data_IF_281844710775
#
_entry.id   IF_281844710775
#
_cell.length_a   1.000
_cell.length_b   1.000
_cell.length_c   1.000
_cell.angle_alpha   90.00
_cell.angle_beta   90.00
_cell.angle_gamma   90.00
#
_symmetry.space_group_name_H-M   'P 1'
#
loop_
_entity.id
_entity.type
_entity.pdbx_description
1 polymer ?
#
# COMPACT_ATOMS: atom_id res chain seq x y z
N UNK A 1 -17.67 -9.78 8.26
CA UNK A 1 -17.67 -10.17 6.57
C UNK A 1 -17.24 -8.65 5.94
N UNK A 2 -16.07 -9.00 4.61
CA UNK A 2 -15.19 -7.76 4.50
C UNK A 2 -15.98 -7.32 2.75
N UNK A 3 -15.98 -6.40 2.58
CA UNK A 3 -16.67 -5.63 1.28
C UNK A 3 -15.12 -4.92 0.27
N UNK A 4 -14.84 -5.23 -1.12
CA UNK A 4 -14.29 -4.59 -1.39
C UNK A 4 -14.37 -3.08 -1.52
N UNK A 5 -13.37 -2.27 -1.28
CA UNK A 5 -13.48 -0.99 -1.04
C UNK A 5 -14.21 -0.58 -1.68
N UNK A 6 -14.78 1.35 -2.23
CA UNK A 6 -14.57 2.02 -3.30
C UNK A 6 -13.58 2.44 -3.60
N UNK A 7 -13.20 2.40 -5.09
CA UNK A 7 -12.22 2.48 -6.14
C UNK A 7 -12.10 4.30 -5.95
N UNK A 8 -11.13 4.59 -5.23
CA UNK A 8 -11.25 6.56 -4.71
C UNK A 8 -10.98 7.71 -6.36
N UNK A 9 -10.86 6.69 -7.39
CA UNK A 9 -10.86 7.35 -8.73
C UNK A 9 -11.42 5.95 -9.83
N UNK A 10 -11.97 6.65 -11.08
CA UNK A 10 -12.58 5.52 -11.76
C UNK A 10 -11.28 5.07 -13.26
N UNK A 11 -10.31 5.91 -13.40
CA UNK A 11 -8.93 5.67 -14.41
C UNK A 11 -8.23 6.95 -14.35
N UNK A 12 -6.59 6.21 -14.79
CA UNK A 12 -6.11 7.96 -14.87
C UNK A 12 -5.44 7.43 -16.24
N UNK A 13 -5.59 8.71 -17.03
CA UNK A 13 -5.33 7.70 -18.48
C UNK A 13 -3.93 7.43 -18.72
N UNK A 14 -3.01 8.34 -18.59
CA UNK A 14 -1.72 8.01 -18.30
C UNK A 14 -0.97 7.29 -17.62
N UNK A 15 -1.62 6.43 -16.72
CA UNK A 15 -0.96 5.86 -15.61
C UNK A 15 -1.78 4.13 -15.06
N UNK A 16 -2.95 4.14 -15.24
CA UNK A 16 -3.95 3.42 -14.77
C UNK A 16 -5.07 3.56 -15.87
N UNK A 17 -4.90 2.96 -16.92
CA UNK A 17 -6.21 2.78 -17.74
C UNK A 17 -7.45 2.03 -16.96
N UNK A 18 -8.68 2.29 -17.67
CA UNK A 18 -10.12 1.75 -17.01
C UNK A 18 -9.44 -0.02 -17.43
N UNK A 19 -9.05 -0.66 -18.37
CA UNK A 19 -8.46 -2.05 -18.56
C UNK A 19 -7.84 -2.48 -16.73
N UNK A 20 -6.65 -1.77 -16.83
CA UNK A 20 -6.18 -1.91 -15.63
C UNK A 20 -7.10 -2.04 -14.25
N UNK A 21 -7.85 -0.94 -13.79
CA UNK A 21 -8.87 -0.93 -13.02
C UNK A 21 -9.55 -1.85 -13.16
N UNK A 22 -9.75 -2.36 -13.90
CA UNK A 22 -11.47 -3.45 -14.17
C UNK A 22 -10.28 -4.92 -13.73
N UNK A 23 -9.50 -5.22 -14.14
CA UNK A 23 -8.71 -6.57 -13.12
C UNK A 23 -8.27 -6.41 -11.98
N UNK A 24 -7.53 -4.88 -11.77
CA UNK A 24 -6.45 -5.38 -10.41
C UNK A 24 -7.17 -4.97 -9.26
N UNK A 25 -8.15 -4.15 -9.92
CA UNK A 25 -9.39 -3.75 -8.67
C UNK A 25 -10.50 -4.76 -8.87
N UNK A 26 -10.87 -4.65 -9.84
CA UNK A 26 -12.50 -5.00 -10.09
C UNK A 26 -12.39 -6.87 -10.40
N UNK A 27 -11.52 -7.66 -10.19
CA UNK A 27 -10.75 -8.53 -9.97
C UNK A 27 -10.10 -9.19 -9.39
N UNK A 28 -8.36 -8.69 -8.82
CA UNK A 28 -7.24 -9.03 -7.80
C UNK A 28 -8.28 -8.93 -6.68
N UNK A 29 -8.44 -7.93 -6.56
CA UNK A 29 -8.68 -7.38 -5.10
C UNK A 29 -10.03 -7.76 -4.55
N UNK A 30 -10.80 -7.81 -5.66
CA UNK A 30 -12.56 -8.42 -5.66
C UNK A 30 -11.80 -9.71 -4.85
N UNK A 31 -11.29 -10.58 -5.95
CA UNK A 31 -10.58 -11.97 -5.32
C UNK A 31 -10.38 -12.08 -4.03
N UNK A 32 -9.03 -11.66 -3.51
CA UNK A 32 -9.02 -11.14 -2.06
C UNK A 32 -9.82 -11.32 -1.04
N UNK A 33 -10.61 -10.41 -1.24
CA UNK A 33 -11.90 -10.20 -0.27
C UNK A 33 -12.92 -11.37 -0.52
N UNK A 34 -12.77 -11.61 -1.53
CA UNK A 34 -13.94 -13.22 -1.61
C UNK A 34 -13.30 -14.63 -1.16
N UNK A 35 -12.29 -14.78 -1.17
CA UNK A 35 -11.51 -15.61 -0.50
C UNK A 35 -11.11 -15.48 0.71
N UNK A 36 -10.99 -14.49 1.33
CA UNK A 36 -10.43 -14.15 2.84
C UNK A 36 -11.97 -13.99 3.61
N UNK A 37 -13.17 -13.74 2.90
CA UNK A 37 -14.47 -14.30 3.91
C UNK A 37 -14.86 -15.62 3.81
N UNK A 38 -14.30 -16.35 2.52
CA UNK A 38 -15.15 -17.93 2.40
C UNK A 38 -14.10 -18.60 3.56
N UNK A 39 -12.27 -18.00 3.84
CA UNK A 39 -11.84 -19.17 4.79
C UNK A 39 -11.92 -18.63 6.11
N UNK A 40 -12.45 -17.53 6.07
CA UNK A 40 -12.79 -17.03 8.08
C UNK A 40 -13.82 -17.69 8.57
N UNK A 41 -14.40 -18.11 7.62
CA UNK A 41 -15.92 -18.84 8.23
C UNK A 41 -15.82 -19.92 9.41
N UNK A 42 -16.44 -19.95 10.49
CA UNK A 42 -16.90 -20.84 11.21
C UNK A 42 -15.16 -21.25 12.17
N UNK A 43 -13.96 -20.20 11.60
CA UNK A 43 -13.07 -19.55 12.17
C UNK A 43 -12.74 -18.74 13.58
N UNK A 44 -11.90 -18.23 14.28
CA UNK A 44 -11.19 -17.67 15.37
C UNK A 44 -11.14 -16.24 14.63
N UNK A 45 -11.09 -16.42 13.11
CA UNK A 45 -11.32 -15.09 12.62
C UNK A 45 -12.93 -14.45 11.97
N UNK A 46 -13.83 -15.35 12.20
CA UNK A 46 -15.17 -14.93 11.81
C UNK A 46 -15.80 -13.51 11.88
N UNK A 47 -15.07 -13.07 13.07
CA UNK A 47 -15.74 -11.56 13.04
C UNK A 47 -14.83 -11.15 13.84
N UNK A 48 -13.29 -10.92 13.79
CA UNK A 48 -12.32 -10.29 13.51
C UNK A 48 -12.51 -9.35 12.93
N UNK A 49 -11.43 -8.08 13.11
CA UNK A 49 -11.56 -6.74 12.37
C UNK A 49 -10.18 -7.56 11.06
N UNK A 50 -10.16 -6.74 10.41
CA UNK A 50 -9.20 -6.70 8.89
C UNK A 50 -7.49 -6.43 9.75
N UNK A 51 -7.63 -5.59 10.51
CA UNK A 51 -6.39 -5.38 11.48
C UNK A 51 -6.37 -6.66 12.26
N UNK A 52 -7.18 -7.34 13.16
CA UNK A 52 -6.64 -8.73 13.68
C UNK A 52 -6.54 -9.88 13.37
N UNK A 53 -6.68 -9.70 11.77
CA UNK A 53 -6.17 -10.70 10.66
C UNK A 53 -4.91 -10.99 10.51
N UNK A 54 -4.21 -9.50 10.04
CA UNK A 54 -3.37 -9.43 9.42
C UNK A 54 -2.36 -9.20 10.09
N UNK A 55 -2.67 -9.30 11.52
CA UNK A 55 -1.76 -8.95 12.66
C UNK A 55 -1.60 -10.38 13.47
N UNK A 56 -2.76 -11.57 13.30
CA UNK A 56 -2.51 -12.95 14.06
C UNK A 56 -2.78 -13.95 13.16
N UNK A 57 -3.37 -14.03 12.26
CA UNK A 57 -3.12 -15.19 10.97
C UNK A 57 -1.88 -15.40 10.20
N UNK A 58 -1.91 -16.10 9.85
CA UNK A 58 -0.71 -17.11 8.89
C UNK A 58 -1.76 -17.87 7.98
N UNK A 59 -0.80 -18.51 6.86
CA UNK A 59 -0.99 -19.06 5.39
C UNK A 59 -1.72 -18.33 4.75
N UNK A 60 -3.45 -19.08 4.40
CA UNK A 60 -4.28 -18.34 3.24
C UNK A 60 -4.90 -17.49 3.93
N UNK A 61 -5.19 -17.46 4.76
CA UNK A 61 -6.22 -16.47 5.72
C UNK A 61 -5.09 -15.13 5.55
N UNK A 62 -3.85 -15.24 6.22
CA UNK A 62 -3.05 -14.07 6.03
C UNK A 62 -2.66 -13.23 4.71
N UNK A 63 -2.49 -14.54 4.23
CA UNK A 63 -2.18 -13.93 2.57
C UNK A 63 -3.35 -12.81 1.50
N UNK A 64 -4.52 -13.45 1.96
CA UNK A 64 -5.82 -13.02 1.47
C UNK A 64 -5.85 -11.34 2.35
N UNK A 65 -6.12 -11.59 3.52
CA UNK A 65 -6.08 -10.31 4.46
C UNK A 65 -5.06 -9.30 4.17
N UNK A 66 -3.53 -9.74 3.78
CA UNK A 66 -2.89 -8.86 3.66
C UNK A 66 -2.93 -7.99 2.56
N UNK A 67 -3.54 -9.08 1.43
CA UNK A 67 -3.68 -8.51 0.07
C UNK A 67 -5.07 -7.64 -0.03
N UNK A 68 -5.92 -8.10 0.73
CA UNK A 68 -6.54 -6.68 0.59
C UNK A 68 -6.34 -5.28 1.53
N UNK A 69 -5.57 -5.22 2.54
CA UNK A 69 -4.79 -4.13 3.23
C UNK A 69 -3.90 -3.59 2.39
N UNK A 70 -3.45 -4.31 1.43
CA UNK A 70 -1.88 -3.57 1.08
C UNK A 70 -2.44 -2.85 -0.36
N UNK A 71 -3.64 -3.55 -1.13
CA UNK A 71 -4.37 -2.90 -2.50
C UNK A 71 -4.96 -1.68 -2.00
N UNK A 72 -6.36 -2.12 -0.32
CA UNK A 72 -6.82 -0.45 -0.32
C UNK A 72 -5.37 0.65 0.26
N UNK A 73 -4.15 0.31 0.56
CA UNK A 73 -3.44 1.17 0.87
C UNK A 73 -2.92 1.58 -0.55
N UNK A 74 -2.57 0.91 -1.16
CA UNK A 74 -2.11 1.21 -2.81
C UNK A 74 -2.95 2.45 -3.53
N UNK A 75 -4.34 2.06 -2.94
CA UNK A 75 -5.20 2.78 -3.82
C UNK A 75 -5.37 4.22 -3.58
N UNK A 76 -4.98 4.52 -1.79
CA UNK A 76 -5.09 5.80 -1.87
C UNK A 76 -3.69 6.26 -1.84
N UNK A 77 -2.45 5.50 -1.84
CA UNK A 77 -1.53 6.55 -2.24
C UNK A 77 -1.19 6.87 -3.88
N UNK A 78 -2.44 6.59 -4.85
CA UNK A 78 -2.70 7.21 -5.97
C UNK A 78 -3.43 8.48 -6.41
N UNK A 79 -3.02 9.38 -7.31
CA UNK A 79 -4.11 10.53 -7.32
C UNK A 79 -4.35 10.78 -8.62
N UNK A 80 -5.67 11.30 -9.20
CA UNK A 80 -5.73 11.68 -10.29
C UNK A 80 -5.11 12.95 -10.67
N UNK A 81 -4.73 14.09 -9.68
CA UNK A 81 -4.42 15.59 -9.29
C UNK A 81 -3.30 15.34 -9.05
N UNK A 82 -2.26 16.30 -9.01
CA UNK A 82 -1.29 16.52 -8.45
C UNK A 82 -1.79 16.65 -6.72
N UNK A 83 -1.28 16.66 -5.49
CA UNK A 83 -1.35 16.55 -4.42
C UNK A 83 0.02 17.08 -4.29
N UNK A 84 -0.36 18.10 -2.37
CA UNK A 84 1.18 18.63 -1.81
C UNK A 84 1.41 18.04 -0.65
N UNK A 85 2.42 17.51 -0.80
CA UNK A 85 3.42 16.99 0.58
C UNK A 85 3.20 18.19 1.61
N UNK A 86 2.68 17.57 3.21
CA UNK A 86 2.71 18.88 4.04
C UNK A 86 4.60 18.79 4.34
N UNK A 87 4.95 19.86 4.93
CA UNK A 87 6.25 20.63 5.44
C UNK A 87 6.72 19.69 6.29
N UNK A 88 5.70 18.92 7.02
CA UNK A 88 6.26 17.69 8.13
C UNK A 88 7.17 16.91 7.18
N UNK A 89 6.06 16.47 6.12
CA UNK A 89 6.19 15.02 5.24
C UNK A 89 7.94 15.55 4.55
N UNK A 90 8.09 16.70 3.98
CA UNK A 90 9.15 17.55 3.65
C UNK A 90 10.22 17.14 4.64
N UNK A 91 10.48 17.44 5.65
CA UNK A 91 10.97 17.55 6.45
C UNK A 91 11.56 16.25 6.82
N UNK A 92 10.93 15.65 6.85
CA UNK A 92 11.00 13.74 7.43
C UNK A 92 12.22 12.91 6.48
N UNK A 93 11.50 13.53 5.19
CA UNK A 93 12.16 12.81 4.17
C UNK A 93 13.65 13.29 3.59
N UNK A 94 13.71 15.12 4.21
CA UNK A 94 15.02 15.72 4.20
C UNK A 94 16.13 14.66 5.10
N UNK A 95 15.17 14.84 6.41
CA UNK A 95 16.22 14.48 7.67
C UNK A 95 16.90 12.93 7.31
N UNK A 96 16.19 12.08 6.55
CA UNK A 96 16.32 10.58 6.57
C UNK A 96 17.07 10.37 5.00
N UNK A 97 16.98 10.68 4.18
CA UNK A 97 17.37 10.78 2.82
C UNK A 97 18.04 11.81 2.27
N UNK A 98 18.15 12.63 2.93
CA UNK A 98 19.02 14.49 2.62
C UNK A 98 18.62 14.90 1.39
N UNK A 99 17.54 14.36 0.66
CA UNK A 99 16.83 15.32 -0.21
C UNK A 99 15.65 14.71 -0.67
N UNK A 100 14.33 15.31 -1.65
CA UNK A 100 13.43 14.66 -2.35
C UNK A 100 14.34 14.04 -3.48
N UNK A 101 14.93 14.42 -4.23
CA UNK A 101 15.82 13.44 -5.07
C UNK A 101 16.35 12.27 -4.70
N UNK A 102 17.16 12.25 -3.33
CA UNK A 102 18.05 11.28 -3.15
C UNK A 102 16.63 9.62 -2.78
N UNK A 103 15.22 10.65 -2.17
CA UNK A 103 14.55 9.91 -1.65
C UNK A 103 13.35 9.31 -3.17
N UNK A 104 13.81 10.07 -4.17
CA UNK A 104 12.80 9.47 -5.30
C UNK A 104 14.04 8.38 -5.96
N UNK A 105 15.20 8.39 -6.21
CA UNK A 105 16.27 7.71 -6.68
C UNK A 105 16.36 6.36 -5.98
N UNK A 106 16.16 6.50 -4.64
CA UNK A 106 16.55 5.08 -3.54
C UNK A 106 15.05 4.40 -3.72
N UNK A 107 13.78 5.06 -3.91
CA UNK A 107 12.38 4.13 -3.73
C UNK A 107 12.59 3.85 -4.74
N UNK A 108 12.47 4.57 -5.91
CA UNK A 108 12.61 4.00 -7.02
C UNK A 108 13.85 2.90 -7.79
N UNK A 109 15.07 2.88 -7.69
CA UNK A 109 15.76 1.87 -7.08
C UNK A 109 15.36 0.55 -6.44
N UNK A 110 15.03 0.82 -5.32
CA UNK A 110 14.43 -0.51 -4.63
C UNK A 110 13.11 -0.99 -5.24
N UNK A 111 12.11 -0.39 -5.66
CA UNK A 111 11.12 -1.07 -6.24
C UNK A 111 11.28 -1.59 -7.68
N UNK A 112 12.09 -0.54 -8.38
CA UNK A 112 12.64 -2.03 -9.33
C UNK A 112 13.40 -3.43 -9.08
N UNK A 113 14.27 -3.03 -7.97
CA UNK A 113 15.11 -4.55 -8.14
C UNK A 113 15.03 -5.25 -7.19
N UNK A 114 13.35 -5.10 -6.50
CA UNK A 114 12.70 -6.09 -6.07
C UNK A 114 12.22 -7.62 -6.93
N UNK A 115 12.64 -8.32 -6.55
CA UNK A 115 12.70 -10.09 -7.44
C UNK A 115 11.62 -10.31 -7.46
N UNK A 116 10.74 -10.79 -8.38
CA UNK A 116 9.44 -11.57 -8.63
C UNK A 116 8.12 -10.76 -7.54
N UNK A 117 7.15 -10.80 -7.32
CA UNK A 117 6.14 -10.53 -7.03
C UNK A 117 6.49 -9.96 -5.41
N UNK A 118 5.85 -8.69 -5.15
CA UNK A 118 5.51 -8.14 -3.51
C UNK A 118 5.64 -6.52 -4.05
N UNK A 119 5.67 -5.85 -2.83
CA UNK A 119 5.43 -4.38 -2.51
C UNK A 119 6.35 -3.78 -2.14
N UNK A 120 6.82 -2.12 -2.34
CA UNK A 120 7.95 -1.32 -2.13
C UNK A 120 7.33 -0.01 -0.93
N UNK A 121 7.32 -0.30 -0.61
CA UNK A 121 6.79 0.80 0.84
C UNK A 121 8.09 1.63 1.40
N UNK A 122 7.12 3.18 1.59
CA UNK A 122 7.43 4.02 2.68
C UNK A 122 7.29 3.59 4.47
N UNK A 123 7.74 3.50 5.32
CA UNK A 123 7.54 3.14 6.90
C UNK A 123 7.78 4.39 7.48
N UNK A 124 7.05 4.51 8.63
CA UNK A 124 7.60 5.25 9.45
C UNK A 124 8.15 3.76 10.68
N UNK A 125 9.32 4.14 11.23
CA UNK A 125 9.75 3.34 12.44
C UNK A 125 9.33 4.32 13.77
N UNK A 126 8.68 3.73 14.76
CA UNK A 126 8.40 4.29 15.75
C UNK A 126 9.32 4.22 16.90
N UNK A 127 10.37 2.98 16.72
CA UNK A 127 11.55 3.26 17.62
C UNK A 127 12.64 3.94 17.41
N UNK A 128 12.68 4.16 15.83
CA UNK A 128 14.03 5.13 15.09
C UNK A 128 13.65 6.40 15.07
N UNK A 129 12.39 6.52 15.03
CA UNK A 129 11.21 8.26 14.56
C UNK A 129 11.62 8.32 13.36
N UNK A 130 12.07 7.43 12.26
CA UNK A 130 12.64 8.01 10.75
C UNK A 130 11.90 6.88 10.15
N UNK A 131 12.00 7.45 8.66
CA UNK A 131 11.49 7.09 7.46
C UNK A 131 12.40 5.62 7.09
N UNK A 132 12.07 4.68 6.49
CA UNK A 132 12.54 3.86 5.70
C UNK A 132 11.66 3.04 5.05
N UNK A 133 12.68 2.81 3.90
CA UNK A 133 12.27 2.39 2.69
C UNK A 133 12.78 0.60 2.96
N UNK A 134 11.43 -0.25 2.41
CA UNK A 134 11.39 -1.68 2.74
C UNK A 134 10.85 -2.20 1.61
N UNK A 135 10.61 -3.47 1.08
CA UNK A 135 10.76 -4.39 0.43
C UNK A 135 10.06 -5.77 1.15
N UNK A 136 8.76 -5.76 0.55
CA UNK A 136 8.16 -7.19 1.15
C UNK A 136 7.78 -8.15 0.08
N UNK A 137 7.86 -9.03 0.09
CA UNK A 137 7.65 -10.45 -1.05
C UNK A 137 6.36 -10.75 -0.73
N UNK A 138 5.52 -10.91 -2.12
CA UNK A 138 4.33 -11.82 -2.11
C UNK A 138 3.51 -10.64 -1.19
N UNK A 139 2.47 -11.34 -0.29
CA UNK A 139 1.68 -10.22 0.80
C UNK A 139 1.69 -10.14 1.78
N UNK A 140 3.36 -10.19 2.51
CA UNK A 140 4.09 -9.77 3.22
C UNK A 140 4.01 -8.33 3.23
N UNK A 141 3.88 -7.51 4.71
CA UNK A 141 3.61 -6.20 4.77
C UNK A 141 4.30 -5.76 6.25
N UNK A 142 4.69 -4.63 6.11
CA UNK A 142 5.50 -4.10 7.69
C UNK A 142 4.56 -4.28 8.91
N UNK A 143 3.49 -3.93 8.55
CA UNK A 143 2.59 -3.84 9.75
C UNK A 143 3.19 -5.28 10.83
N UNK A 144 3.31 -6.04 10.41
CA UNK A 144 3.39 -7.42 11.20
C UNK A 144 4.47 -7.26 11.71
N UNK A 145 5.59 -6.64 11.45
CA UNK A 145 6.64 -6.21 11.76
C UNK A 145 6.75 -4.77 13.13
N UNK A 146 5.70 -4.04 12.93
CA UNK A 146 5.33 -2.99 13.62
C UNK A 146 5.64 -1.84 13.37
N UNK A 147 6.22 -1.87 11.89
CA UNK A 147 6.33 -0.46 11.00
C UNK A 147 4.98 0.13 10.68
N UNK A 148 4.92 1.26 10.36
CA UNK A 148 3.98 1.93 9.87
C UNK A 148 4.01 2.37 8.78
N UNK A 149 3.38 1.57 7.45
CA UNK A 149 3.03 2.23 6.00
C UNK A 149 2.67 3.74 5.98
N UNK A 150 3.58 3.99 4.64
CA UNK A 150 3.06 5.59 4.87
C UNK A 150 2.89 5.96 3.03
N UNK A 151 3.71 4.95 2.24
CA UNK A 151 3.65 4.69 1.19
C UNK A 151 3.77 3.60 0.94
N UNK A 152 3.10 3.41 -0.49
CA UNK A 152 3.33 1.91 -1.24
C UNK A 152 3.43 2.04 -2.69
N UNK A 153 4.06 0.93 -3.59
CA UNK A 153 3.64 1.09 -4.86
C UNK A 153 3.47 -0.54 -4.79
N UNK A 154 2.76 -1.31 -5.77
CA UNK A 154 2.46 -2.55 -6.15
C UNK A 154 3.32 -2.76 -6.81
N UNK A 155 4.10 -3.90 -7.15
CA UNK A 155 5.36 -4.31 -8.19
C UNK A 155 4.76 -5.81 -8.43
N UNK A 156 3.77 -6.40 -8.61
CA UNK A 156 3.75 -7.95 -8.53
C UNK A 156 3.21 -7.23 -10.11
N UNK A 157 3.49 -8.22 -10.69
CA UNK A 157 3.21 -8.02 -12.69
C UNK A 157 1.50 -7.53 -12.96
N UNK A 158 0.97 -8.00 -12.57
CA UNK A 158 -0.55 -7.92 -13.03
C UNK A 158 -0.86 -5.88 -13.08
N UNK A 159 -0.56 -5.56 -12.08
CA UNK A 159 -0.42 -4.09 -11.45
C UNK A 159 0.08 -2.86 -12.33
N UNK A 160 0.98 -3.46 -13.84
CA UNK A 160 1.27 -2.94 -14.74
C UNK A 160 1.54 -3.54 -15.64
N UNK A 161 1.34 -5.09 -16.37
CA UNK A 161 1.87 -5.86 -17.09
C UNK A 161 0.96 -4.78 -18.40
N UNK A 162 -0.68 -4.49 -18.19
CA UNK A 162 -1.53 -3.98 -19.28
C UNK A 162 -1.17 -3.22 -20.00
N UNK A 163 -0.42 -1.60 -18.83
CA UNK A 163 -0.04 -0.95 -19.54
C UNK A 163 1.60 -0.83 -20.04
N UNK A 164 2.14 -1.14 -19.25
CA UNK A 164 3.72 -0.87 -19.51
C UNK A 164 4.49 -2.36 -19.57
N UNK A 165 3.95 -3.61 -19.67
CA UNK A 165 4.51 -4.98 -20.24
C UNK A 165 5.09 -5.27 -19.21
N UNK A 166 6.62 -5.34 -19.29
CA UNK A 166 7.81 -5.94 -18.76
C UNK A 166 8.69 -4.55 -18.13
N UNK A 167 7.92 -3.26 -18.38
CA UNK A 167 8.56 -2.08 -18.34
C UNK A 167 8.18 -1.66 -17.60
N UNK A 168 8.75 -2.48 -16.03
CA UNK A 168 8.62 -1.74 -14.56
C UNK A 168 9.20 -0.65 -14.79
N UNK A 169 10.55 -0.68 -14.64
CA UNK A 169 10.74 1.26 -14.21
C UNK A 169 9.96 2.65 -14.89
N UNK A 170 9.17 2.43 -16.12
CA UNK A 170 8.38 3.30 -16.99
C UNK A 170 6.63 3.05 -16.03
N UNK A 171 6.18 2.16 -15.23
CA UNK A 171 5.58 2.31 -14.33
C UNK A 171 5.50 2.86 -12.98
N UNK A 172 6.85 2.50 -12.27
CA UNK A 172 7.68 3.39 -11.81
C UNK A 172 7.58 4.60 -11.79
N UNK A 173 7.86 5.16 -12.48
CA UNK A 173 8.27 6.78 -12.94
C UNK A 173 6.93 7.47 -13.06
N UNK A 174 5.93 6.77 -13.68
CA UNK A 174 4.48 7.08 -13.52
C UNK A 174 3.75 6.89 -12.55
N UNK A 175 3.81 6.21 -11.56
CA UNK A 175 3.47 5.85 -9.88
C UNK A 175 4.17 7.29 -9.44
N UNK A 176 4.99 6.99 -9.34
CA UNK A 176 5.92 8.46 -8.46
C UNK A 176 5.23 9.89 -8.76
N UNK A 177 5.09 9.99 -9.94
CA UNK A 177 4.60 11.39 -10.47
C UNK A 177 2.76 11.65 -10.09
N UNK A 178 1.93 10.35 -10.04
CA UNK A 178 1.14 10.15 -9.34
C UNK A 178 0.88 9.94 -7.69
N UNK A 179 1.66 9.93 -7.14
CA UNK A 179 1.73 10.26 -5.51
C UNK A 179 1.00 11.21 -5.05
N UNK A 180 0.03 10.55 -4.33
CA UNK A 180 -1.14 11.27 -3.55
C UNK A 180 -0.43 11.70 -1.95
N UNK A 181 0.32 12.82 -2.41
CA UNK A 181 1.15 13.22 -1.40
C UNK A 181 0.08 13.84 0.14
N UNK A 182 -0.74 14.14 -0.18
CA UNK A 182 -1.76 14.54 0.86
C UNK A 182 -2.07 13.34 1.60
N UNK A 183 -2.73 11.91 1.45
CA UNK A 183 -2.59 10.90 1.54
C UNK A 183 -1.25 10.65 2.35
N UNK A 184 -0.52 10.30 2.03
CA UNK A 184 1.22 10.17 2.25
C UNK A 184 1.31 11.02 3.66
N UNK A 185 1.20 12.09 3.27
CA UNK A 185 1.18 13.20 4.73
C UNK A 185 0.63 12.99 5.84
N UNK A 186 -0.73 12.59 5.28
CA UNK A 186 -1.94 11.87 6.41
C UNK A 186 -1.38 10.92 7.47
N UNK A 187 -0.88 9.97 6.43
CA UNK A 187 -0.69 8.38 6.94
C UNK A 187 0.87 8.75 8.35
N UNK A 188 1.51 9.42 7.74
CA UNK A 188 2.81 9.87 8.81
C UNK A 188 2.61 10.99 9.84
N UNK A 189 1.36 11.75 9.71
CA UNK A 189 0.92 12.51 10.63
C UNK A 189 0.12 11.68 12.21
N UNK A 190 -0.84 10.65 11.36
CA UNK A 190 -1.73 9.82 12.19
C UNK A 190 -0.48 8.69 12.46
N UNK A 191 0.80 8.08 12.15
CA UNK A 191 1.57 7.47 12.46
C UNK A 191 2.35 7.96 14.04
N UNK A 192 2.98 8.84 13.74
CA UNK A 192 3.07 9.98 15.13
C UNK A 192 2.39 10.13 15.59
N UNK A 193 1.07 10.53 15.99
CA UNK A 193 0.05 10.48 16.75
C UNK A 193 -0.19 9.51 17.60
N UNK A 194 -0.86 8.32 16.57
CA UNK A 194 -1.00 6.98 17.34
C UNK A 194 -1.03 5.47 16.91
N UNK A 195 0.98 6.00 16.87
CA UNK A 195 1.92 4.37 16.17
C UNK A 195 0.59 3.57 15.12
N UNK A 196 1.17 2.58 15.73
CA UNK A 196 0.13 1.14 15.07
C UNK A 196 -1.14 1.32 14.99
N UNK A 197 -1.69 1.85 15.90
CA UNK A 197 -3.48 2.39 15.91
C UNK A 197 -3.89 3.14 15.07
N UNK A 198 -3.16 4.18 14.01
CA UNK A 198 -3.24 4.57 13.02
C UNK A 198 -4.00 3.60 11.89
N UNK A 199 -3.49 2.62 11.87
CA UNK A 199 -3.19 1.31 11.07
C UNK A 199 -4.67 0.79 11.30
N UNK A 200 -4.99 -0.20 12.65
CA UNK A 200 -6.06 -0.72 12.70
C UNK A 200 -7.41 0.77 12.51
N UNK A 201 -7.50 1.94 12.80
CA UNK A 201 -8.21 3.09 12.40
C UNK A 201 -8.29 3.17 11.10
N UNK A 202 -7.35 2.98 10.05
CA UNK A 202 -7.58 3.12 8.57
C UNK A 202 -8.45 1.66 8.21
N UNK A 203 -7.95 0.36 8.53
CA UNK A 203 -8.30 -0.64 8.04
C UNK A 203 -10.08 -0.45 8.55
N UNK A 204 -10.05 -0.18 9.88
CA UNK A 204 -11.49 -0.35 10.17
C UNK A 204 -12.55 0.80 9.26
N UNK A 205 -11.81 1.74 9.41
CA UNK A 205 -12.79 2.98 8.49
C UNK A 205 -13.01 2.15 7.03
N UNK A 206 -12.77 1.71 6.59
CA UNK A 206 -13.21 1.29 5.17
C UNK A 206 -13.55 -0.25 5.19
N UNK A 207 -13.72 -0.81 6.14
CA UNK A 207 -14.43 -2.18 6.17
C UNK A 207 -15.02 -2.62 7.61
N UNK A 208 -15.62 -1.55 8.20
CA UNK A 208 -16.58 -1.55 9.29
C UNK A 208 -17.70 -1.58 9.00
#
# INVERSE_FOLDING_TARGET
MYSLRKLPFDEIKDFISKETCEFHYGKHHQTYVNNLNNLIKGTEFENASLYEIVTKAQGGIFNNAAQVYNHDFYWDCVSPNATQMSEELKGAIDETFGSFEKFKESFLNSATTLFGSGWCWVVYNPNTKKLEIVQTSNAQTPVTNGLIPILVVDVWEHAYYIGFRNARPSYLEKFFSHINWEFVSKSLEWAKKEGLGSVNFYMNSLHS
#
